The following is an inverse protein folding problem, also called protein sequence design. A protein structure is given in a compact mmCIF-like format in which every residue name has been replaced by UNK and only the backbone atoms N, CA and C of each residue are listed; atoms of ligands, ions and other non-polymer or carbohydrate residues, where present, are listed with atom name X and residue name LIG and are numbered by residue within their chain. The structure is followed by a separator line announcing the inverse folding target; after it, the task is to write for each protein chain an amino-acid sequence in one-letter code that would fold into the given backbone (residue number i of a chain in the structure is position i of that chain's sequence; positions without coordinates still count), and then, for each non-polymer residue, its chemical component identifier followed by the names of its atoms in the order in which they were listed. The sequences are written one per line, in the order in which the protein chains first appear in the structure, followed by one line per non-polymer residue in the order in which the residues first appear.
data_IF_874876550810
#
_entry.id   IF_874876550810
#
_cell.length_a   1.000
_cell.length_b   1.000
_cell.length_c   1.000
_cell.angle_alpha   90.00
_cell.angle_beta   90.00
_cell.angle_gamma   90.00
#
_symmetry.space_group_name_H-M   'P 1'
#
loop_
_entity.id
_entity.type
_entity.pdbx_description
1 polymer ?
#
# COMPACT_ATOMS: atom_id res chain seq x y z
N UNK A 1 3.71 6.74 4.71
CA UNK A 1 4.05 7.23 5.73
C UNK A 1 5.22 8.02 5.84
N UNK A 2 5.93 8.82 6.44
CA UNK A 2 7.34 9.25 6.12
C UNK A 2 8.45 8.14 6.20
N UNK A 3 9.41 8.70 5.61
CA UNK A 3 10.20 7.68 5.22
C UNK A 3 11.31 7.58 6.30
N UNK A 4 11.08 8.84 7.23
CA UNK A 4 11.65 9.08 8.16
C UNK A 4 11.04 8.61 9.60
N UNK A 5 10.04 8.43 9.73
CA UNK A 5 9.39 7.79 10.80
C UNK A 5 9.28 5.92 10.39
N UNK A 6 9.24 5.51 9.24
CA UNK A 6 9.44 3.74 8.98
C UNK A 6 10.55 3.71 8.95
N UNK A 7 11.95 4.14 8.84
CA UNK A 7 13.38 3.99 9.34
C UNK A 7 13.63 4.35 10.66
N UNK A 8 12.88 4.91 11.49
CA UNK A 8 13.08 5.02 12.97
C UNK A 8 12.64 3.96 13.37
N UNK A 9 11.23 3.61 13.12
CA UNK A 9 10.31 2.54 13.51
C UNK A 9 11.09 1.07 13.29
N UNK A 10 11.78 0.52 12.42
CA UNK A 10 12.48 -0.47 11.58
C UNK A 10 13.64 -0.91 12.83
N UNK A 11 14.56 0.90 13.48
CA UNK A 11 15.35 0.73 14.42
C UNK A 11 15.21 0.31 15.39
N UNK A 12 13.82 0.65 16.19
CA UNK A 12 13.76 0.55 17.65
C UNK A 12 13.36 -1.08 17.30
N UNK A 13 12.32 -1.28 16.20
CA UNK A 13 12.29 -2.52 16.64
C UNK A 13 13.36 -3.68 16.76
N UNK A 14 14.35 -3.40 15.96
CA UNK A 14 15.33 -4.21 15.96
C UNK A 14 16.33 -3.85 17.24
N UNK A 15 15.81 -2.86 18.23
CA UNK A 15 16.51 -3.01 19.55
C UNK A 15 16.38 -4.01 20.29
N UNK A 16 14.71 -4.06 19.80
CA UNK A 16 14.26 -4.58 21.09
C UNK A 16 14.34 -6.14 20.47
N UNK A 17 14.59 -6.53 19.50
CA UNK A 17 14.63 -7.92 18.85
C UNK A 17 15.60 -8.87 19.39
N UNK A 18 17.19 -7.38 19.53
CA UNK A 18 18.00 -7.99 19.71
C UNK A 18 18.50 -8.02 21.37
N UNK A 19 17.46 -7.31 22.18
CA UNK A 19 17.12 -7.47 23.68
C UNK A 19 16.06 -8.55 24.25
N UNK A 20 15.42 -8.87 23.41
CA UNK A 20 14.64 -10.15 23.46
C UNK A 20 15.77 -11.59 22.98
N UNK A 21 16.11 -11.41 22.12
CA UNK A 21 17.10 -12.74 21.59
C UNK A 21 18.06 -12.84 22.93
N UNK A 22 18.93 -11.58 23.64
CA UNK A 22 19.48 -11.75 24.49
C UNK A 22 18.99 -12.00 25.80
N UNK A 23 17.17 -12.09 25.94
CA UNK A 23 16.85 -12.57 27.02
C UNK A 23 15.83 -13.97 27.01
N UNK A 24 16.03 -14.54 25.99
CA UNK A 24 15.87 -16.18 25.47
C UNK A 24 16.92 -16.34 26.10
N UNK A 25 18.30 -16.44 26.14
CA UNK A 25 19.29 -16.90 26.05
C UNK A 25 19.85 -17.10 27.32
N UNK A 26 19.64 -15.78 28.31
CA UNK A 26 19.36 -15.64 29.65
C UNK A 26 18.32 -16.81 30.65
N UNK A 27 17.14 -16.47 30.16
CA UNK A 27 16.06 -17.54 31.09
C UNK A 27 15.63 -18.57 30.79
N UNK A 28 16.30 -19.51 29.75
CA UNK A 28 16.53 -21.03 29.67
C UNK A 28 15.28 -20.63 28.33
N UNK A 29 15.08 -19.93 27.98
CA UNK A 29 13.60 -20.44 26.94
C UNK A 29 12.32 -20.25 27.43
N UNK A 30 11.95 -19.19 27.94
CA UNK A 30 10.51 -18.45 28.74
C UNK A 30 9.93 -18.02 27.24
N UNK A 31 8.65 -18.28 27.28
CA UNK A 31 7.22 -18.04 26.44
C UNK A 31 7.23 -16.74 26.28
N UNK A 32 7.79 -15.79 26.83
CA UNK A 32 7.54 -14.29 27.05
C UNK A 32 8.76 -13.48 25.84
N UNK A 33 9.59 -13.66 25.77
CA UNK A 33 10.82 -13.54 25.23
C UNK A 33 10.80 -13.64 23.30
N UNK A 34 10.25 -15.24 23.91
CA UNK A 34 9.57 -16.22 22.13
C UNK A 34 8.95 -15.21 21.37
N UNK A 35 7.77 -14.20 22.41
CA UNK A 35 6.76 -14.10 21.92
C UNK A 35 7.27 -12.68 21.11
N UNK A 36 7.49 -12.13 22.31
CA UNK A 36 8.48 -10.85 21.67
C UNK A 36 9.27 -10.87 20.38
N UNK A 37 10.24 -11.81 20.05
CA UNK A 37 11.06 -12.03 18.69
C UNK A 37 9.76 -12.26 17.77
N UNK A 38 8.98 -13.15 17.75
CA UNK A 38 7.85 -13.69 16.82
C UNK A 38 7.07 -11.91 16.43
N UNK A 39 6.57 -11.39 17.63
CA UNK A 39 6.02 -9.85 16.89
C UNK A 39 6.57 -9.18 16.41
N UNK A 40 8.13 -8.74 16.67
CA UNK A 40 9.13 -7.81 16.46
C UNK A 40 9.65 -8.40 14.86
N UNK A 41 9.52 -9.39 14.76
CA UNK A 41 10.06 -9.97 13.28
C UNK A 41 9.25 -9.89 12.30
N UNK A 42 7.76 -10.07 12.93
CA UNK A 42 6.19 -9.70 12.19
C UNK A 42 6.30 -8.35 11.92
N UNK A 43 6.67 -7.13 12.99
CA UNK A 43 6.38 -5.87 12.67
C UNK A 43 7.69 -5.54 11.72
N UNK A 44 8.56 -6.15 11.33
CA UNK A 44 9.73 -5.84 10.73
C UNK A 44 9.47 -6.39 9.28
N UNK A 45 8.67 -7.43 9.11
CA UNK A 45 7.76 -7.64 7.62
C UNK A 45 6.92 -7.05 6.98
N UNK A 46 6.23 -6.23 8.30
CA UNK A 46 5.43 -5.28 7.43
C UNK A 46 5.52 -4.17 7.35
N UNK A 47 6.73 -3.92 7.97
CA UNK A 47 7.25 -2.21 7.85
C UNK A 47 8.25 -2.20 6.82
N UNK A 48 8.75 -3.35 6.24
CA UNK A 48 9.53 -3.31 5.17
C UNK A 48 8.92 -4.00 3.88
N UNK A 49 8.01 -4.95 3.86
CA UNK A 49 7.56 -5.11 2.83
C UNK A 49 5.62 -4.38 2.31
N UNK A 50 5.04 -3.91 3.55
CA UNK A 50 3.95 -3.35 3.27
C UNK A 50 3.67 -2.49 2.42
N UNK A 51 4.46 -1.63 2.13
CA UNK A 51 4.12 -0.79 0.27
C UNK A 51 4.09 -1.98 -0.51
N UNK A 52 5.11 -3.07 -0.92
CA UNK A 52 5.05 -4.28 -1.94
C UNK A 52 3.50 -4.60 -1.62
N UNK A 53 3.31 -5.06 -0.57
CA UNK A 53 1.67 -5.37 0.02
C UNK A 53 0.55 -4.58 -0.32
N UNK A 54 0.62 -3.54 0.09
CA UNK A 54 -0.27 -2.85 -0.29
C UNK A 54 -0.37 -2.52 -1.75
N UNK A 55 1.23 -2.45 -2.23
CA UNK A 55 0.66 -2.47 -3.79
C UNK A 55 0.18 -3.42 -4.67
N UNK A 56 0.30 -4.22 -4.38
CA UNK A 56 0.06 -5.49 -5.11
C UNK A 56 -2.01 -5.90 -4.30
N UNK A 57 -2.49 -5.43 -3.36
CA UNK A 57 -3.33 -6.26 -3.05
C UNK A 57 -4.32 -4.61 -2.91
N UNK A 58 -3.81 -3.25 -3.19
CA UNK A 58 -4.39 -2.08 -3.61
C UNK A 58 -4.95 -2.71 -5.43
N UNK A 59 -6.07 -3.24 -5.51
CA UNK A 59 -6.49 -2.48 -7.45
C UNK A 59 -6.26 -1.06 -7.33
N UNK A 60 -5.50 -0.81 -7.98
CA UNK A 60 -5.22 0.54 -8.56
C UNK A 60 -6.50 1.08 -8.94
N UNK A 61 -7.28 2.42 -8.33
CA UNK A 61 -8.25 2.65 -8.95
C UNK A 61 -7.74 2.95 -10.40
N UNK A 62 -9.25 2.37 -11.49
CA UNK A 62 -9.21 2.55 -12.88
C UNK A 62 -9.02 3.66 -13.19
N UNK A 63 -7.61 4.57 -13.20
CA UNK A 63 -7.93 6.20 -13.08
C UNK A 63 -6.84 6.06 -14.85
N UNK A 64 -6.98 4.98 -15.61
CA UNK A 64 -7.08 5.50 -17.44
C UNK A 64 -8.19 4.79 -17.98
N UNK A 65 -9.53 5.19 -18.16
CA UNK A 65 -10.84 4.81 -18.40
C UNK A 65 -10.50 5.69 -20.09
N UNK A 66 -10.26 4.87 -21.33
CA UNK A 66 -10.66 5.28 -22.25
C UNK A 66 -11.95 5.33 -22.57
N UNK A 67 -12.52 6.09 -22.62
CA UNK A 67 -14.44 5.85 -22.54
C UNK A 67 -14.45 6.48 -24.46
N UNK A 68 -15.21 5.39 -25.62
CA UNK A 68 -15.33 6.00 -26.68
C UNK A 68 -16.80 5.96 -26.67
N UNK A 69 -17.09 7.03 -27.01
CA UNK A 69 -18.46 7.30 -26.96
C UNK A 69 -18.96 7.45 -28.83
N UNK A 70 -19.82 6.69 -28.82
CA UNK A 70 -20.17 6.05 -30.78
C UNK A 70 -21.28 6.88 -30.48
N UNK A 71 -21.85 7.89 -31.11
CA UNK A 71 -23.41 8.61 -30.78
C UNK A 71 -24.24 9.19 -31.97
N UNK A 72 -25.06 8.55 -32.37
CA UNK A 72 -26.04 9.15 -33.56
C UNK A 72 -26.11 10.59 -33.37
N UNK A 73 -26.54 10.84 -34.74
CA UNK A 73 -26.91 11.82 -34.71
C UNK A 73 -27.71 12.65 -34.07
N UNK A 74 -29.10 12.15 -33.86
CA UNK A 74 -30.43 12.19 -33.02
C UNK A 74 -30.61 12.33 -31.71
N UNK A 75 -29.37 11.66 -31.10
CA UNK A 75 -28.84 11.53 -29.57
C UNK A 75 -29.09 13.35 -29.22
N UNK A 76 -29.93 13.43 -28.24
CA UNK A 76 -29.53 14.47 -27.25
C UNK A 76 -29.28 14.14 -25.44
N UNK A 77 -28.16 13.44 -25.63
CA UNK A 77 -27.17 13.45 -24.77
C UNK A 77 -26.60 14.55 -23.97
N UNK A 78 -26.81 15.30 -22.60
CA UNK A 78 -25.73 16.27 -22.25
C UNK A 78 -25.12 15.25 -21.24
N UNK A 79 -23.38 15.48 -21.61
CA UNK A 79 -22.30 15.26 -21.16
C UNK A 79 -21.70 15.81 -20.40
N UNK A 80 -22.11 15.52 -18.70
CA UNK A 80 -21.35 16.59 -17.69
C UNK A 80 -19.62 15.77 -17.57
N UNK A 81 -18.87 15.94 -17.83
CA UNK A 81 -17.32 15.71 -17.66
C UNK A 81 -17.10 16.60 -16.54
N UNK A 82 -16.64 15.42 -15.57
CA UNK A 82 -15.94 16.44 -14.09
C UNK A 82 -14.73 15.21 -14.16
N UNK A 83 -13.52 16.07 -13.62
CA UNK A 83 -12.69 15.26 -12.83
C UNK A 83 -11.59 14.59 -14.11
N UNK A 84 -11.63 15.04 -15.12
CA UNK A 84 -10.31 14.98 -15.92
C UNK A 84 -9.24 15.61 -15.26
N UNK A 85 -7.83 14.42 -15.53
CA UNK A 85 -6.73 14.58 -14.96
C UNK A 85 -5.82 14.39 -16.32
N UNK A 86 -4.56 15.21 -16.48
CA UNK A 86 -3.55 16.14 -17.58
C UNK A 86 -3.17 14.47 -18.58
N UNK A 87 -3.79 13.20 -17.79
CA UNK A 87 -3.63 12.34 -18.94
C UNK A 87 -4.62 11.13 -19.70
N UNK A 88 -6.05 11.94 -19.15
CA UNK A 88 -6.89 11.49 -19.40
C UNK A 88 -7.52 11.60 -21.37
N UNK A 89 -7.70 11.10 -22.02
CA UNK A 89 -8.21 11.57 -23.47
C UNK A 89 -10.10 10.90 -23.70
N UNK A 90 -10.64 11.83 -24.17
CA UNK A 90 -11.94 11.59 -24.65
C UNK A 90 -12.18 12.17 -25.93
N UNK A 91 -12.17 10.79 -26.69
CA UNK A 91 -12.63 11.30 -28.22
C UNK A 91 -14.26 11.25 -28.19
N UNK A 92 -14.90 11.99 -29.00
CA UNK A 92 -16.12 11.57 -29.09
C UNK A 92 -16.35 11.38 -31.10
N UNK A 93 -16.61 10.71 -31.37
CA UNK A 93 -17.00 10.56 -32.94
C UNK A 93 -18.48 10.54 -32.62
N UNK A 94 -18.96 11.50 -33.48
CA UNK A 94 -20.48 11.29 -34.12
C UNK A 94 -20.59 10.82 -35.84
N UNK A 95 -21.59 10.19 -35.81
CA UNK A 95 -21.68 9.53 -37.54
C UNK A 95 -23.15 10.53 -38.17
#
# INVERSE_FOLDING_TARGET
MSNKIKNISIIINLLILVLAIFWIKKSNFDYEPITVVCGQSLSLIVLVFGESIQNKFFVKDVSKSKVNFDIDKEDKGEYNISNITDSSEIRIKKR
#
